data_IF_329382244250
#
_entry.id   IF_329382244250
#
_cell.length_a   1.000
_cell.length_b   1.000
_cell.length_c   1.000
_cell.angle_alpha   90.00
_cell.angle_beta   90.00
_cell.angle_gamma   90.00
#
_symmetry.space_group_name_H-M   'P 1'
#
loop_
_entity.id
_entity.type
_entity.pdbx_description
1 polymer ?
#
# COMPACT_ATOMS: atom_id res chain seq x y z
N UNK A 1 -4.91 -30.24 -18.50
CA UNK A 1 -5.34 -29.51 -17.04
C UNK A 1 -4.30 -29.11 -16.34
N UNK A 2 -4.02 -28.04 -16.35
CA UNK A 2 -2.80 -27.50 -15.75
C UNK A 2 -3.15 -27.86 -13.99
N UNK A 3 -2.80 -28.41 -12.76
CA UNK A 3 -2.82 -28.34 -11.62
C UNK A 3 -2.54 -26.90 -10.97
N UNK A 4 -3.52 -27.01 -10.17
CA UNK A 4 -3.90 -26.16 -9.17
C UNK A 4 -2.90 -25.96 -8.17
N UNK A 5 -1.70 -25.28 -8.19
CA UNK A 5 -0.17 -25.09 -7.36
C UNK A 5 -1.07 -24.73 -6.20
N UNK A 6 -1.24 -25.52 -5.41
CA UNK A 6 -1.87 -25.19 -3.82
C UNK A 6 -0.46 -24.25 -3.56
N UNK A 7 -1.01 -22.57 -3.29
CA UNK A 7 -0.31 -21.57 -3.18
C UNK A 7 -0.26 -22.22 -1.61
N UNK A 8 1.17 -21.83 -1.28
CA UNK A 8 1.98 -22.33 0.22
C UNK A 8 1.50 -21.33 1.17
N UNK A 9 0.98 -22.14 1.78
CA UNK A 9 0.67 -20.95 3.23
C UNK A 9 1.31 -20.31 3.78
N UNK A 10 2.69 -20.11 4.02
CA UNK A 10 3.50 -19.91 4.87
C UNK A 10 3.84 -18.30 3.87
N UNK A 11 3.48 -18.22 2.54
CA UNK A 11 4.23 -16.83 1.86
C UNK A 11 3.27 -15.71 2.26
N UNK A 12 3.66 -14.80 2.52
CA UNK A 12 2.39 -13.13 3.02
C UNK A 12 2.06 -12.85 1.61
N UNK A 13 0.45 -12.76 1.88
CA UNK A 13 -0.11 -12.39 1.15
C UNK A 13 0.17 -10.77 0.61
N UNK A 14 0.41 -10.49 -0.75
CA UNK A 14 0.75 -9.69 -1.38
C UNK A 14 0.00 -8.95 -1.63
N UNK A 15 -0.20 -7.64 -1.01
CA UNK A 15 -1.28 -6.21 -1.45
C UNK A 15 -1.00 -5.41 -2.21
N UNK A 16 -1.02 -5.20 -3.29
CA UNK A 16 -1.00 -4.41 -4.13
C UNK A 16 -1.88 -2.75 -4.25
N UNK A 17 -1.44 -2.03 -3.61
CA UNK A 17 -2.55 -0.29 -3.62
C UNK A 17 -1.73 0.41 -4.55
N UNK A 18 -3.05 0.66 -5.86
CA UNK A 18 -2.20 1.55 -6.74
C UNK A 18 -3.18 2.66 -6.36
N UNK A 19 -2.58 4.05 -6.32
CA UNK A 19 -3.18 5.36 -6.20
C UNK A 19 -2.44 6.22 -6.99
N UNK A 20 -3.46 7.33 -7.41
CA UNK A 20 -3.04 8.46 -8.17
C UNK A 20 -3.22 9.85 -7.49
N UNK A 21 -4.26 10.07 -6.34
CA UNK A 21 -4.42 11.30 -6.25
C UNK A 21 -4.90 11.57 -4.70
N UNK A 22 -4.90 12.76 -4.15
CA UNK A 22 -5.05 13.00 -2.74
C UNK A 22 -6.87 12.47 -2.04
N UNK A 23 -7.47 11.97 -2.85
CA UNK A 23 -8.73 11.32 -1.66
C UNK A 23 -8.28 9.65 -1.85
N UNK A 24 -7.29 9.20 -2.60
CA UNK A 24 -6.96 8.15 -2.42
C UNK A 24 -6.32 7.35 -1.44
N UNK A 25 -5.02 8.73 -1.19
CA UNK A 25 -4.47 7.89 -0.24
C UNK A 25 -5.05 8.69 1.53
N UNK A 26 -5.67 9.03 1.48
CA UNK A 26 -6.79 9.13 2.41
C UNK A 26 -7.32 7.47 3.07
N UNK A 27 -8.44 7.34 1.80
CA UNK A 27 -8.87 6.15 2.11
C UNK A 27 -7.46 4.48 2.01
N UNK A 28 -6.51 4.97 1.38
CA UNK A 28 -5.70 3.70 1.60
C UNK A 28 -4.61 3.61 2.41
N UNK A 29 -4.27 5.14 3.87
CA UNK A 29 -3.87 4.83 4.99
C UNK A 29 -3.90 3.84 5.98
N UNK A 30 -5.87 4.37 6.17
CA UNK A 30 -6.14 3.16 7.39
C UNK A 30 -5.93 1.78 6.74
N UNK A 31 -6.02 1.32 5.62
CA UNK A 31 -6.19 -0.31 5.05
C UNK A 31 -4.59 -0.35 5.50
N UNK A 32 -3.20 0.33 5.00
CA UNK A 32 -2.38 -0.13 5.00
C UNK A 32 -1.74 -0.38 6.37
N UNK A 33 -1.97 0.85 7.48
CA UNK A 33 -1.89 0.48 8.56
C UNK A 33 -2.61 -1.16 9.47
N UNK A 34 -3.78 -0.88 9.06
CA UNK A 34 -4.35 -2.54 9.62
C UNK A 34 -3.98 -3.72 8.94
N UNK A 35 -3.07 -3.66 7.47
CA UNK A 35 -2.38 -4.55 6.91
C UNK A 35 -1.27 -4.91 7.84
N UNK A 36 -0.46 -4.16 8.40
CA UNK A 36 0.90 -4.29 8.70
C UNK A 36 0.81 -4.28 9.92
N UNK A 37 -0.11 -3.98 10.89
CA UNK A 37 -0.54 -4.51 12.25
C UNK A 37 -0.74 -6.22 12.48
N UNK A 38 -0.99 -6.54 11.42
CA UNK A 38 -1.44 -7.95 10.79
C UNK A 38 0.04 -9.10 10.72
N UNK A 39 1.22 -8.13 11.10
CA UNK A 39 2.06 -8.50 11.03
C UNK A 39 2.54 -9.49 9.52
N UNK A 40 3.72 -10.82 9.76
CA UNK A 40 4.22 -11.46 8.41
C UNK A 40 2.98 -12.00 7.83
N UNK A 41 1.67 -12.12 7.88
CA UNK A 41 0.40 -12.35 7.29
C UNK A 41 0.05 -11.50 5.52
N UNK A 42 0.91 -10.77 5.58
CA UNK A 42 0.51 -9.09 4.50
C UNK A 42 1.45 -8.71 4.36
N UNK A 43 1.57 -8.20 3.25
CA UNK A 43 2.66 -7.39 2.34
C UNK A 43 2.23 -6.70 2.03
N UNK A 44 1.96 -5.23 2.47
CA UNK A 44 1.50 -4.58 1.75
C UNK A 44 2.15 -3.36 0.98
N UNK A 45 1.77 -3.03 -0.45
CA UNK A 45 2.53 -2.35 -1.09
C UNK A 45 1.67 -1.05 -1.54
N UNK A 46 2.50 0.13 -1.44
CA UNK A 46 2.06 1.51 -2.30
C UNK A 46 2.32 1.53 -3.47
N UNK A 47 1.62 1.72 -4.68
CA UNK A 47 1.86 2.12 -5.81
C UNK A 47 1.39 3.78 -5.99
N UNK A 48 2.37 4.55 -6.00
CA UNK A 48 1.99 5.63 -7.19
C UNK A 48 2.22 5.79 -7.73
N UNK A 49 1.05 6.21 -8.90
CA UNK A 49 1.08 6.78 -10.39
C UNK A 49 1.14 8.04 -10.70
N UNK A 50 2.29 8.65 -9.60
CA UNK A 50 2.21 10.13 -9.99
C UNK A 50 1.39 11.29 -10.64
N UNK A 51 0.07 10.88 -10.64
CA UNK A 51 -1.23 11.88 -10.91
C UNK A 51 -1.65 13.04 -9.82
N UNK A 52 -0.81 13.77 -9.59
CA UNK A 52 -0.27 14.71 -8.82
C UNK A 52 0.73 15.48 -7.87
N UNK A 53 1.93 15.21 -8.37
CA UNK A 53 3.09 15.35 -7.77
C UNK A 53 2.93 16.85 -8.13
N UNK A 54 2.45 17.36 -7.25
CA UNK A 54 3.14 18.76 -6.66
C UNK A 54 3.88 18.57 -5.42
N UNK A 55 5.06 18.73 -5.50
CA UNK A 55 6.21 18.25 -4.45
C UNK A 55 5.97 19.19 -3.61
N UNK A 56 5.60 20.48 -3.80
CA UNK A 56 5.61 21.45 -2.51
C UNK A 56 4.40 20.98 -1.28
N UNK A 57 3.44 20.53 -1.33
CA UNK A 57 2.34 19.76 -0.76
C UNK A 57 2.10 17.67 -0.37
N UNK A 58 2.97 17.49 -0.70
CA UNK A 58 3.16 16.23 -0.71
C UNK A 58 4.30 15.68 0.89
N UNK A 59 5.59 16.49 0.67
CA UNK A 59 6.30 16.04 1.73
C UNK A 59 5.77 16.59 3.36
N UNK A 60 5.06 17.46 3.33
CA UNK A 60 4.32 17.79 4.88
C UNK A 60 2.98 16.75 5.32
N UNK A 61 2.55 16.15 3.92
CA UNK A 61 1.56 14.81 4.19
C UNK A 61 1.78 13.83 4.69
N UNK A 62 2.72 12.95 3.74
CA UNK A 62 3.42 11.87 4.28
C UNK A 62 4.21 11.88 5.44
N UNK A 63 4.61 12.71 6.07
CA UNK A 63 5.30 13.24 7.02
C UNK A 63 4.63 13.10 8.28
N UNK A 64 3.01 13.81 8.12
CA UNK A 64 1.95 14.02 9.12
C UNK A 64 1.26 12.74 9.06
N UNK A 65 1.11 12.09 8.11
CA UNK A 65 0.37 10.89 8.52
C UNK A 65 1.09 9.66 8.34
N UNK A 66 2.54 9.42 8.37
CA UNK A 66 3.41 8.59 9.02
C UNK A 66 3.24 7.39 7.86
N UNK A 67 3.19 7.86 6.55
CA UNK A 67 3.38 6.94 5.29
C UNK A 67 4.68 6.95 4.90
N UNK A 68 4.96 5.96 4.87
CA UNK A 68 6.38 5.19 4.58
C UNK A 68 6.41 6.21 2.92
N UNK A 69 7.19 6.86 2.02
CA UNK A 69 7.96 7.64 1.23
C UNK A 69 7.89 6.36 0.37
N UNK A 70 7.51 6.28 -1.34
CA UNK A 70 7.75 5.43 -2.02
C UNK A 70 9.08 5.42 -2.73
#
# INVERSE_FOLDING_TARGET
MPAQQGVDRDEPIRLLAVAGARPNFMKIAPLMKAFSERGSRFEPILVHTGQHYDRAMSDSFFRDLGIPEP
#
